data_IF_272529283483
#
_entry.id   IF_272529283483
#
_cell.length_a   1.000
_cell.length_b   1.000
_cell.length_c   1.000
_cell.angle_alpha   90.00
_cell.angle_beta   90.00
_cell.angle_gamma   90.00
#
_symmetry.space_group_name_H-M   'P 1'
#
loop_
_entity.id
_entity.type
_entity.pdbx_description
1 polymer ?
#
# COMPACT_ATOMS: atom_id res chain seq x y z
N UNK A 1 -14.48 12.87 -12.04
CA UNK A 1 -14.76 11.42 -12.19
C UNK A 1 -13.00 11.42 -12.40
N UNK A 2 -12.52 10.28 -11.61
CA UNK A 2 -10.66 10.11 -11.29
C UNK A 2 -10.74 9.50 -12.57
N UNK A 3 -9.31 9.56 -13.08
CA UNK A 3 -8.96 8.57 -14.06
C UNK A 3 -9.35 7.31 -13.70
N UNK A 4 -9.17 6.70 -12.86
CA UNK A 4 -8.91 5.50 -12.10
C UNK A 4 -10.63 4.74 -12.22
N UNK A 5 -11.31 5.62 -12.00
CA UNK A 5 -13.43 5.39 -11.96
C UNK A 5 -13.37 4.44 -13.52
N UNK A 6 -12.62 5.73 -14.75
CA UNK A 6 -12.54 5.55 -15.93
C UNK A 6 -11.94 4.28 -16.68
N UNK A 7 -10.78 4.05 -15.85
CA UNK A 7 -9.99 2.78 -16.25
C UNK A 7 -10.87 1.38 -15.70
N UNK A 8 -11.26 1.69 -14.63
CA UNK A 8 -12.10 0.33 -13.89
C UNK A 8 -13.42 -0.02 -14.98
N UNK A 9 -13.82 1.50 -15.73
CA UNK A 9 -15.25 1.15 -16.36
C UNK A 9 -14.67 0.68 -18.29
N UNK A 10 -13.27 0.33 -18.26
CA UNK A 10 -12.97 0.37 -19.25
C UNK A 10 -12.92 1.37 -20.48
N UNK A 11 -13.35 2.75 -20.24
CA UNK A 11 -12.85 4.21 -21.22
C UNK A 11 -11.65 4.55 -21.18
N UNK A 12 -10.46 4.25 -19.95
CA UNK A 12 -8.97 4.49 -20.70
C UNK A 12 -8.68 3.35 -20.33
N UNK A 13 -7.65 2.95 -21.04
CA UNK A 13 -6.58 1.66 -20.60
C UNK A 13 -5.44 2.01 -19.12
N UNK A 14 -5.05 3.22 -19.21
CA UNK A 14 -4.06 3.67 -18.51
C UNK A 14 -4.21 5.13 -18.30
N UNK A 15 -4.01 4.98 -16.64
CA UNK A 15 -4.15 6.36 -15.91
C UNK A 15 -2.65 7.14 -16.68
N UNK A 16 -2.81 8.84 -16.35
CA UNK A 16 -1.74 10.12 -17.23
C UNK A 16 -1.42 10.63 -15.81
N UNK A 17 -0.67 11.49 -15.98
CA UNK A 17 0.20 12.54 -15.54
C UNK A 17 -0.74 13.67 -14.69
N UNK A 18 -2.72 13.33 -15.32
CA UNK A 18 -3.40 14.41 -14.64
C UNK A 18 -3.63 13.67 -13.15
N UNK A 19 -3.66 12.16 -12.75
CA UNK A 19 -3.54 11.90 -11.62
C UNK A 19 -1.95 11.87 -10.52
N UNK A 20 -0.74 11.66 -11.52
CA UNK A 20 0.09 11.46 -11.02
C UNK A 20 0.65 12.75 -10.55
N UNK A 21 0.43 14.39 -10.94
CA UNK A 21 1.21 14.82 -11.45
C UNK A 21 2.60 15.15 -10.95
N UNK A 22 3.91 14.99 -11.43
CA UNK A 22 4.79 15.07 -11.59
C UNK A 22 5.41 16.35 -11.33
N UNK A 23 6.67 16.38 -10.45
CA UNK A 23 7.23 17.75 -10.98
C UNK A 23 8.03 17.73 -12.21
N UNK A 24 8.20 19.17 -12.46
CA UNK A 24 8.15 19.56 -14.25
C UNK A 24 9.28 19.62 -14.09
N UNK A 25 10.29 19.86 -12.99
CA UNK A 25 11.97 19.52 -13.33
C UNK A 25 12.40 18.37 -13.62
N UNK A 26 11.87 16.90 -13.40
CA UNK A 26 11.99 15.75 -14.82
C UNK A 26 12.64 16.19 -15.57
N UNK A 27 11.38 17.25 -16.39
CA UNK A 27 12.12 17.73 -17.90
C UNK A 27 13.33 18.31 -18.02
N UNK A 28 13.93 18.98 -16.75
CA UNK A 28 14.91 19.37 -17.13
C UNK A 28 16.55 18.31 -16.47
N UNK A 29 15.87 16.90 -16.18
CA UNK A 29 16.91 16.05 -15.78
C UNK A 29 17.32 16.25 -14.20
N UNK A 30 16.31 17.33 -13.29
CA UNK A 30 17.06 17.15 -11.91
C UNK A 30 16.97 16.02 -11.36
N UNK A 31 16.01 15.32 -11.60
CA UNK A 31 16.12 13.98 -11.04
C UNK A 31 16.82 12.61 -11.24
N UNK A 32 17.35 12.97 -12.55
CA UNK A 32 17.98 12.41 -13.41
C UNK A 32 19.45 12.29 -12.90
N UNK A 33 20.40 10.99 -12.69
CA UNK A 33 21.70 10.42 -12.17
C UNK A 33 21.98 11.22 -13.30
N UNK A 34 23.30 12.24 -13.20
CA UNK A 34 24.27 12.86 -13.96
C UNK A 34 25.01 12.03 -15.01
N UNK A 35 24.95 10.95 -14.59
CA UNK A 35 25.66 9.89 -15.77
C UNK A 35 24.94 9.68 -16.79
N UNK A 36 23.47 9.70 -16.77
CA UNK A 36 22.41 9.35 -17.86
C UNK A 36 22.42 10.82 -18.56
N UNK A 37 22.57 11.76 -17.89
CA UNK A 37 22.63 13.05 -18.74
C UNK A 37 23.82 13.27 -19.56
N UNK A 38 24.68 13.16 -19.35
CA UNK A 38 25.82 12.89 -19.99
C UNK A 38 26.07 11.65 -20.97
N UNK A 39 25.32 10.37 -21.06
CA UNK A 39 25.02 9.55 -21.94
C UNK A 39 24.17 10.36 -22.90
N UNK A 40 23.15 10.67 -22.78
CA UNK A 40 22.38 11.47 -24.00
C UNK A 40 22.99 13.00 -24.54
N UNK A 41 23.84 13.51 -24.12
CA UNK A 41 24.45 14.54 -24.76
C UNK A 41 25.73 13.16 -25.86
N UNK A 42 26.18 12.39 -24.79
CA UNK A 42 27.61 11.52 -26.40
C UNK A 42 26.37 11.39 -26.84
N UNK A 43 25.08 10.15 -26.89
CA UNK A 43 24.44 9.25 -27.63
C UNK A 43 23.72 10.39 -28.81
N UNK A 44 23.96 11.44 -28.52
CA UNK A 44 23.06 12.61 -29.54
C UNK A 44 24.49 13.02 -30.67
N UNK A 45 25.45 13.38 -30.13
CA UNK A 45 26.66 13.70 -30.99
C UNK A 45 27.09 12.90 -31.53
N UNK A 46 27.59 11.46 -30.81
CA UNK A 46 28.34 10.57 -31.25
C UNK A 46 27.63 9.21 -31.86
N UNK A 47 26.45 9.23 -31.38
CA UNK A 47 25.35 7.76 -31.99
C UNK A 47 23.69 8.19 -32.68
N UNK A 48 23.93 9.05 -33.40
CA UNK A 48 22.42 9.54 -33.39
C UNK A 48 21.24 8.66 -34.19
N UNK A 49 22.11 7.72 -34.30
CA UNK A 49 21.13 6.51 -35.30
C UNK A 49 21.01 5.17 -34.29
N UNK A 50 21.40 5.80 -32.89
CA UNK A 50 21.11 4.01 -32.20
C UNK A 50 19.56 4.62 -31.52
N UNK A 51 19.42 3.09 -31.37
CA UNK A 51 17.94 2.66 -31.70
C UNK A 51 18.13 1.55 -30.18
N UNK A 52 17.70 1.42 -29.24
CA UNK A 52 17.95 0.00 -28.34
C UNK A 52 16.43 -0.23 -27.80
N UNK A 53 16.26 -1.29 -26.80
CA UNK A 53 15.26 -1.92 -26.41
C UNK A 53 15.47 -2.22 -24.82
N UNK A 54 14.88 -1.48 -23.80
CA UNK A 54 15.17 -1.27 -22.66
C UNK A 54 14.35 -2.71 -22.24
N UNK A 55 14.34 -3.76 -21.08
CA UNK A 55 13.76 -3.92 -20.66
C UNK A 55 14.04 -3.82 -18.93
N UNK A 56 12.59 -3.82 -17.99
CA UNK A 56 12.52 -3.57 -16.65
C UNK A 56 11.88 -4.81 -15.81
N UNK A 57 12.57 -5.49 -15.07
CA UNK A 57 12.31 -6.79 -14.67
C UNK A 57 13.00 -6.62 -13.02
N UNK A 58 12.42 -8.05 -12.40
CA UNK A 58 12.85 -7.46 -10.49
C UNK A 58 12.82 -9.18 -10.52
N UNK A 59 12.87 -9.42 -9.16
CA UNK A 59 13.70 -11.11 -9.02
C UNK A 59 13.22 -11.82 -7.95
N UNK A 60 12.18 -11.30 -7.58
CA UNK A 60 10.87 -12.01 -6.54
C UNK A 60 9.41 -12.44 -7.26
N UNK A 61 8.63 -13.43 -6.36
CA UNK A 61 7.23 -13.55 -7.01
C UNK A 61 6.80 -12.03 -6.37
N UNK A 62 5.64 -11.59 -7.01
CA UNK A 62 5.05 -9.91 -6.50
C UNK A 62 3.71 -9.62 -7.46
N UNK A 63 2.94 -9.10 -6.64
CA UNK A 63 1.63 -7.99 -7.35
C UNK A 63 2.56 -7.04 -8.40
N UNK A 64 2.90 -6.81 -9.75
CA UNK A 64 3.26 -5.64 -9.71
C UNK A 64 2.48 -4.29 -9.98
N UNK A 65 2.94 -3.26 -9.95
CA UNK A 65 2.00 -2.00 -9.52
C UNK A 65 3.23 -0.64 -9.65
N UNK A 66 3.02 0.20 -10.63
CA UNK A 66 2.93 1.21 -11.05
C UNK A 66 3.71 1.99 -12.83
N UNK A 67 3.03 0.83 -13.40
CA UNK A 67 3.83 0.60 -14.47
C UNK A 67 2.36 1.66 -15.88
N UNK A 68 1.29 1.63 -14.77
CA UNK A 68 0.69 3.19 -15.64
C UNK A 68 1.58 4.53 -14.78
N UNK A 69 2.20 4.81 -13.74
CA UNK A 69 2.81 5.83 -13.09
C UNK A 69 4.31 5.73 -13.79
N UNK A 70 5.11 4.93 -14.25
CA UNK A 70 6.09 4.85 -15.19
C UNK A 70 5.60 5.07 -16.52
N UNK A 71 4.72 4.83 -17.59
CA UNK A 71 4.61 4.88 -18.84
C UNK A 71 4.00 6.50 -18.83
N UNK A 72 3.15 7.12 -17.81
CA UNK A 72 2.14 8.32 -17.56
C UNK A 72 4.12 9.38 -17.74
N UNK A 73 5.17 9.07 -16.67
CA UNK A 73 6.12 9.67 -17.04
C UNK A 73 6.95 9.62 -17.92
N UNK A 74 7.01 8.85 -18.99
CA UNK A 74 7.65 8.43 -20.33
C UNK A 74 6.85 9.16 -21.27
N UNK A 75 5.83 9.00 -21.27
CA UNK A 75 4.62 10.11 -21.91
C UNK A 75 4.97 11.54 -22.12
N UNK A 76 5.15 12.21 -20.79
CA UNK A 76 5.39 13.28 -20.21
C UNK A 76 6.61 14.16 -20.53
N UNK A 77 7.72 13.36 -20.09
CA UNK A 77 8.65 13.47 -20.18
C UNK A 77 9.95 13.21 -21.33
N UNK A 78 9.59 12.07 -21.68
CA UNK A 78 10.58 11.56 -22.91
C UNK A 78 10.86 12.71 -23.86
N UNK A 79 11.80 12.88 -24.89
CA UNK A 79 12.06 13.72 -26.36
C UNK A 79 11.15 12.20 -27.28
N UNK A 80 9.77 13.60 -27.66
CA UNK A 80 9.38 13.15 -28.80
C UNK A 80 8.76 11.35 -28.81
N UNK A 81 8.10 11.06 -27.17
CA UNK A 81 7.72 9.97 -26.74
C UNK A 81 6.68 9.16 -27.32
N UNK A 82 5.81 9.95 -28.57
CA UNK A 82 5.01 9.44 -30.12
C UNK A 82 6.25 8.43 -31.21
N UNK A 83 7.12 8.57 -30.69
CA UNK A 83 7.93 7.94 -31.54
C UNK A 83 8.59 6.68 -31.38
N UNK A 84 8.41 6.28 -29.70
CA UNK A 84 8.65 5.47 -28.32
C UNK A 84 7.90 4.20 -28.93
N UNK A 85 8.08 3.02 -29.05
CA UNK A 85 7.40 1.59 -28.71
C UNK A 85 7.10 1.13 -27.54
N UNK A 86 6.12 1.10 -26.42
CA UNK A 86 6.55 1.16 -25.57
C UNK A 86 4.91 -0.20 -25.53
N UNK A 87 5.85 -1.32 -24.73
CA UNK A 87 5.43 -2.74 -24.21
C UNK A 87 4.63 -2.86 -22.39
N UNK A 88 3.41 -2.84 -22.04
CA UNK A 88 3.85 -3.49 -20.74
C UNK A 88 2.93 -3.94 -20.29
N UNK A 89 3.10 -4.83 -19.03
CA UNK A 89 2.20 -5.58 -18.17
C UNK A 89 1.02 -4.64 -17.37
N UNK A 90 -0.13 -4.54 -16.49
CA UNK A 90 -0.74 -3.97 -15.91
C UNK A 90 -0.37 -4.08 -14.49
N UNK A 91 -1.42 -3.03 -13.69
CA UNK A 91 -1.11 -3.07 -12.15
C UNK A 91 -2.02 -3.96 -11.99
N UNK A 92 -1.35 -4.57 -11.26
CA UNK A 92 -2.38 -5.79 -10.38
C UNK A 92 -1.91 -7.53 -10.66
N UNK A 93 -0.97 -7.44 -11.91
CA UNK A 93 -0.62 -8.47 -12.66
C UNK A 93 0.35 -9.28 -11.42
N UNK A 94 0.07 -10.44 -11.70
CA UNK A 94 0.86 -11.31 -10.75
C UNK A 94 2.46 -11.96 -12.01
N UNK A 95 3.59 -11.76 -11.43
CA UNK A 95 5.27 -11.56 -11.97
C UNK A 95 5.84 -12.32 -11.61
N UNK A 96 6.49 -13.17 -12.13
CA UNK A 96 7.71 -14.02 -11.67
C UNK A 96 8.80 -13.69 -11.56
N UNK A 97 10.12 -14.17 -10.82
CA UNK A 97 11.45 -13.57 -11.38
C UNK A 97 12.24 -13.60 -12.77
N UNK A 98 12.99 -12.28 -12.77
CA UNK A 98 13.46 -11.69 -14.00
C UNK A 98 12.38 -11.74 -15.23
N UNK A 99 10.65 -12.04 -14.59
CA UNK A 99 10.32 -11.71 -15.79
C UNK A 99 9.72 -10.24 -16.87
N UNK A 100 9.98 -9.60 -17.68
CA UNK A 100 10.50 -8.45 -18.10
C UNK A 100 8.73 -8.18 -18.13
N UNK A 101 8.45 -6.93 -17.04
CA UNK A 101 7.03 -6.77 -16.92
C UNK A 101 6.97 -5.17 -17.94
N UNK A 102 7.51 -4.27 -18.74
CA UNK A 102 8.01 -3.24 -19.43
C UNK A 102 8.81 -3.42 -20.55
N UNK A 103 8.57 -2.98 -21.42
CA UNK A 103 9.61 -2.56 -22.50
C UNK A 103 9.34 -1.42 -22.90
N UNK A 104 10.61 -0.71 -23.13
CA UNK A 104 10.93 0.90 -24.37
C UNK A 104 12.16 1.04 -24.89
N UNK A 105 11.46 1.06 -26.34
CA UNK A 105 12.02 0.87 -27.82
C UNK A 105 12.37 2.10 -28.53
N UNK A 106 13.24 2.74 -28.72
CA UNK A 106 13.36 3.91 -29.76
C UNK A 106 15.40 4.75 -29.17
N UNK A 107 15.24 5.65 -29.67
CA UNK A 107 16.83 6.43 -29.50
C UNK A 107 16.84 6.50 -27.88
N UNK A 108 17.93 5.84 -27.30
CA UNK A 108 18.31 6.05 -26.16
C UNK A 108 18.39 7.47 -25.27
N UNK A 109 18.72 8.64 -25.92
CA UNK A 109 18.87 9.65 -25.61
C UNK A 109 17.38 10.12 -25.41
N UNK A 110 16.25 9.37 -26.05
CA UNK A 110 14.87 10.36 -25.90
C UNK A 110 14.06 9.80 -24.32
N UNK A 111 14.89 8.94 -23.89
CA UNK A 111 14.21 8.21 -22.60
C UNK A 111 15.27 7.50 -21.52
N UNK A 112 16.58 7.41 -22.06
CA UNK A 112 17.44 7.03 -20.77
C UNK A 112 17.62 7.62 -19.78
N UNK A 113 16.90 9.27 -19.79
CA UNK A 113 17.74 10.16 -18.29
C UNK A 113 16.25 9.67 -17.46
N UNK A 114 15.16 8.77 -18.28
CA UNK A 114 14.16 8.78 -16.77
C UNK A 114 14.22 7.09 -16.19
N UNK A 115 15.43 6.65 -16.65
CA UNK A 115 15.26 4.93 -16.13
C UNK A 115 15.63 4.89 -14.54
N UNK A 116 16.40 5.74 -14.08
CA UNK A 116 16.23 5.43 -12.48
C UNK A 116 15.23 6.01 -11.67
N UNK A 117 14.55 6.78 -12.14
CA UNK A 117 12.67 6.96 -12.05
C UNK A 117 12.05 6.04 -12.18
N UNK A 118 12.07 5.68 -12.89
CA UNK A 118 11.29 4.46 -13.71
C UNK A 118 11.46 3.10 -12.80
N UNK A 119 12.68 2.32 -12.26
CA UNK A 119 12.82 1.67 -11.32
C UNK A 119 12.64 2.25 -9.74
N UNK A 120 13.13 3.30 -9.53
CA UNK A 120 11.88 4.25 -8.43
C UNK A 120 10.66 3.61 -8.04
N UNK A 121 9.82 3.92 -8.92
CA UNK A 121 7.96 3.83 -8.91
C UNK A 121 7.94 2.58 -9.03
N UNK A 122 8.97 1.72 -9.82
CA UNK A 122 8.25 0.43 -9.86
C UNK A 122 8.33 -0.54 -8.51
N UNK A 123 9.96 -0.57 -8.37
CA UNK A 123 10.04 -0.78 -6.89
C UNK A 123 9.29 -0.55 -5.30
N UNK A 124 8.96 0.65 -5.68
CA UNK A 124 8.23 1.10 -4.77
C UNK A 124 7.14 0.63 -4.38
N UNK A 125 6.23 0.90 -5.82
CA UNK A 125 4.82 0.67 -5.92
C UNK A 125 4.50 -1.13 -5.54
N UNK A 126 5.35 -1.44 -6.32
CA UNK A 126 5.41 -3.33 -6.35
C UNK A 126 5.59 -3.89 -4.96
N UNK A 127 6.84 -3.18 -4.53
CA UNK A 127 6.70 -3.67 -2.92
C UNK A 127 5.62 -3.59 -2.00
N UNK A 128 4.78 -2.38 -1.96
CA UNK A 128 4.02 -1.74 -0.84
C UNK A 128 2.92 -3.10 -1.36
N UNK A 129 1.88 -3.07 -2.99
CA UNK A 129 1.21 -4.11 -3.24
C UNK A 129 0.89 -5.44 -2.99
N UNK A 130 2.45 -5.96 -3.15
CA UNK A 130 3.14 -7.20 -2.79
C UNK A 130 2.82 -7.51 -1.00
N UNK A 131 3.31 -6.80 -0.18
CA UNK A 131 3.25 -6.63 1.38
C UNK A 131 1.89 -6.74 1.57
N UNK A 132 0.66 -5.58 1.04
CA UNK A 132 -0.56 -5.74 1.16
C UNK A 132 -1.25 -6.90 0.58
N UNK A 133 -0.74 -7.44 -0.76
CA UNK A 133 -1.39 -8.60 -0.96
C UNK A 133 -1.52 -9.97 0.08
N UNK A 134 -0.24 -10.07 0.18
CA UNK A 134 0.15 -10.96 1.17
C UNK A 134 -0.41 -10.48 2.88
N UNK A 135 -0.69 -9.36 2.98
CA UNK A 135 -1.62 -9.38 4.40
C UNK A 135 -3.06 -9.58 4.17
N UNK A 136 -3.63 -9.06 3.10
CA UNK A 136 -4.90 -9.60 2.27
C UNK A 136 -4.90 -11.27 2.67
N UNK A 137 -4.15 -11.58 1.98
CA UNK A 137 -4.27 -13.16 1.94
C UNK A 137 -4.20 -14.23 3.29
N UNK A 138 -3.35 -13.61 4.11
CA UNK A 138 -3.04 -14.11 5.61
C UNK A 138 -4.34 -13.65 6.29
N UNK A 139 -5.16 -12.53 6.17
CA UNK A 139 -5.74 -12.43 6.75
C UNK A 139 -7.74 -12.93 6.00
N UNK A 140 -7.46 -13.68 5.37
CA UNK A 140 -8.25 -14.89 5.09
C UNK A 140 -8.38 -16.37 4.94
N UNK A 141 -6.99 -16.59 5.86
CA UNK A 141 -6.86 -17.88 5.80
C UNK A 141 -7.67 -18.69 6.87
N UNK A 142 -8.63 -18.50 7.94
CA UNK A 142 -10.08 -18.69 8.73
C UNK A 142 -11.08 -19.13 7.91
N UNK A 143 -10.84 -18.86 6.63
CA UNK A 143 -12.04 -18.94 5.30
C UNK A 143 -13.35 -18.05 5.05
N UNK A 144 -13.01 -16.84 5.93
CA UNK A 144 -13.79 -15.39 5.93
C UNK A 144 -12.66 -14.47 5.34
N UNK A 145 -12.48 -13.91 4.49
CA UNK A 145 -12.27 -12.51 4.33
C UNK A 145 -12.22 -11.18 5.03
N UNK A 146 -11.46 -10.99 5.74
CA UNK A 146 -11.17 -9.89 7.09
C UNK A 146 -10.53 -8.48 6.10
N UNK A 147 -11.48 -7.55 6.28
CA UNK A 147 -10.82 -5.93 5.20
C UNK A 147 -9.36 -6.24 6.71
N UNK A 148 -8.85 -5.36 5.56
CA UNK A 148 -7.29 -4.75 5.74
C UNK A 148 -7.13 -3.30 5.46
N UNK A 149 -7.33 -2.25 7.14
CA UNK A 149 -7.14 -0.71 6.31
C UNK A 149 -5.50 -0.71 6.69
N UNK A 150 -5.36 0.22 5.60
CA UNK A 150 -3.81 0.65 5.10
C UNK A 150 -3.62 1.67 6.24
N UNK A 151 -3.07 2.10 6.71
CA UNK A 151 -2.30 3.12 8.13
C UNK A 151 -0.46 3.57 8.05
N UNK A 152 0.03 3.31 7.13
CA UNK A 152 1.01 3.83 6.53
C UNK A 152 1.15 5.38 6.60
N UNK A 153 0.68 5.98 6.72
CA UNK A 153 0.39 7.74 6.49
C UNK A 153 1.42 8.34 7.36
N UNK A 154 2.08 7.71 8.32
CA UNK A 154 2.95 8.55 9.00
C UNK A 154 5.01 7.56 9.11
N UNK A 155 4.60 6.29 8.33
CA UNK A 155 5.47 5.39 8.39
C UNK A 155 6.44 5.99 7.02
N UNK A 156 6.60 7.15 6.17
CA UNK A 156 6.99 7.18 4.97
C UNK A 156 7.01 8.78 5.42
N UNK A 157 7.37 9.95 3.76
CA UNK A 157 7.28 11.18 4.03
C UNK A 157 5.98 11.17 3.31
N UNK A 158 5.35 12.23 4.02
CA UNK A 158 3.96 12.41 3.43
C UNK A 158 3.67 12.72 1.64
N UNK A 159 4.52 13.13 1.08
CA UNK A 159 4.47 12.65 -0.33
C UNK A 159 4.47 11.10 -1.21
N UNK A 160 4.45 10.43 -0.49
CA UNK A 160 4.60 8.89 -0.81
C UNK A 160 3.36 8.59 -0.26
N UNK A 161 1.99 9.24 0.26
CA UNK A 161 0.71 8.85 0.52
C UNK A 161 0.13 8.63 -0.96
N UNK A 162 -0.21 9.50 -1.43
CA UNK A 162 -0.86 8.97 -2.91
C UNK A 162 -0.59 7.98 -3.45
N UNK A 163 0.60 7.90 -3.81
CA UNK A 163 0.82 6.51 -4.45
C UNK A 163 0.74 5.42 -3.85
N UNK A 164 1.58 5.17 -2.76
CA UNK A 164 1.36 4.17 -1.71
C UNK A 164 0.08 3.84 -1.61
N UNK A 165 -0.95 4.44 -1.22
CA UNK A 165 -2.80 4.57 -0.75
C UNK A 165 -3.06 3.43 -2.39
N UNK A 166 -2.65 4.05 -3.59
CA UNK A 166 -2.85 3.42 -5.03
C UNK A 166 -2.31 2.19 -4.85
N UNK A 167 -1.13 1.72 -4.54
CA UNK A 167 -0.21 0.28 -4.21
C UNK A 167 -1.02 -0.46 -3.45
N UNK A 168 -1.52 0.23 -2.36
CA UNK A 168 -2.21 -0.77 -1.31
C UNK A 168 -3.61 -1.32 -1.19
N UNK A 169 -4.23 -0.05 -2.52
CA UNK A 169 -5.65 -0.74 -3.42
C UNK A 169 -5.39 -2.30 -4.39
N UNK A 170 -4.11 -1.75 -4.81
CA UNK A 170 -3.96 -2.82 -5.98
C UNK A 170 -3.34 -3.69 -5.63
N UNK A 171 -2.92 -3.97 -4.15
CA UNK A 171 -2.89 -4.96 -3.50
C UNK A 171 -4.31 -5.47 -2.81
N UNK A 172 -5.57 -4.72 -2.91
CA UNK A 172 -6.74 -5.39 -2.33
C UNK A 172 -6.71 -4.54 -0.53
N UNK A 173 -6.15 -3.72 -0.31
CA UNK A 173 -6.43 -2.82 0.69
C UNK A 173 -7.92 -2.08 0.70
N UNK A 174 -9.06 -2.40 1.15
CA UNK A 174 -10.15 -1.61 0.84
C UNK A 174 -10.54 -0.26 1.84
N UNK A 175 -9.12 0.50 2.93
CA UNK A 175 -9.81 1.31 3.54
C UNK A 175 -8.12 1.73 4.05
N UNK A 176 -8.21 3.56 3.79
CA UNK A 176 -6.63 4.09 4.16
C UNK A 176 -7.40 5.02 5.19
N UNK A 177 -6.28 5.32 6.07
CA UNK A 177 -6.05 6.27 7.05
C UNK A 177 -6.24 8.04 7.00
N UNK A 178 -6.24 8.14 5.35
CA UNK A 178 -5.97 10.06 4.75
C UNK A 178 -6.72 9.05 3.64
N UNK A 179 -7.14 11.15 3.52
CA UNK A 179 -7.48 11.53 1.87
C UNK A 179 -6.55 11.15 1.12
N UNK A 180 -5.78 11.37 1.08
CA UNK A 180 -4.51 11.94 0.37
C UNK A 180 -3.70 10.44 -0.26
N UNK A 181 -3.98 9.43 0.85
CA UNK A 181 -3.64 7.98 0.20
C UNK A 181 -5.22 7.29 -0.61
N UNK A 182 -6.02 8.07 -0.63
CA UNK A 182 -7.10 8.24 -1.60
C UNK A 182 -6.90 8.87 -3.18
N UNK A 183 -6.14 9.41 -3.17
CA UNK A 183 -6.10 10.75 -4.46
C UNK A 183 -6.33 9.58 -5.36
N UNK A 184 -5.23 9.16 -5.76
CA UNK A 184 -5.10 8.33 -7.49
C UNK A 184 -6.31 7.54 -7.52
N UNK A 185 -7.20 7.34 -6.41
CA UNK A 185 -7.97 5.95 -6.73
C UNK A 185 -9.46 6.27 -5.98
N UNK A 186 -8.94 6.40 -4.77
CA UNK A 186 -10.48 6.75 -3.64
C UNK A 186 -10.92 8.24 -3.39
N UNK A 187 -11.90 8.16 -2.52
CA UNK A 187 -12.28 9.51 -2.24
C UNK A 187 -12.20 9.84 -1.11
N UNK A 188 -12.15 8.96 0.16
CA UNK A 188 -12.31 9.73 1.92
C UNK A 188 -11.50 8.51 2.35
N UNK A 189 -10.77 8.93 3.31
CA UNK A 189 -9.64 8.48 3.77
C UNK A 189 -10.69 7.70 5.04
N UNK A 190 -10.49 6.80 6.15
CA UNK A 190 -11.46 6.38 7.02
C UNK A 190 -10.46 6.70 8.59
N UNK A 191 -11.28 6.81 9.52
CA UNK A 191 -10.64 6.68 10.56
C UNK A 191 -11.27 6.78 11.65
N UNK A 192 -10.66 6.00 12.77
CA UNK A 192 -11.15 6.25 14.49
C UNK A 192 -10.53 7.22 15.32
N UNK A 193 -10.91 7.81 16.44
CA UNK A 193 -11.06 8.21 17.32
C UNK A 193 -9.22 7.84 17.68
N UNK A 194 -8.01 8.72 17.69
CA UNK A 194 -6.52 8.81 18.28
C UNK A 194 -6.68 8.57 19.49
N UNK A 195 -5.87 7.87 20.00
CA UNK A 195 -5.13 8.25 21.97
C UNK A 195 -5.58 10.12 22.48
N UNK A 196 -5.00 10.59 21.13
CA UNK A 196 -5.05 12.30 21.84
C UNK A 196 -6.24 12.36 22.04
N UNK A 197 -7.60 12.00 21.36
CA UNK A 197 -8.75 12.68 21.64
C UNK A 197 -8.78 11.77 22.96
N UNK A 198 -9.02 10.60 23.48
CA UNK A 198 -9.08 10.29 24.83
C UNK A 198 -8.55 10.98 25.88
N UNK A 199 -7.16 11.46 25.68
CA UNK A 199 -6.08 11.97 26.58
C UNK A 199 -6.66 13.49 26.73
N UNK A 200 -7.94 14.30 25.72
CA UNK A 200 -8.24 15.63 26.04
C UNK A 200 -9.44 15.43 27.19
N UNK A 201 -10.07 14.18 27.16
CA UNK A 201 -10.86 13.70 27.89
C UNK A 201 -10.43 12.92 28.97
N UNK A 202 -9.25 12.97 29.35
CA UNK A 202 -8.52 12.80 30.95
C UNK A 202 -8.47 11.46 31.23
N UNK A 203 -8.68 10.30 29.93
CA UNK A 203 -8.74 9.40 29.82
C UNK A 203 -9.97 8.37 30.30
N UNK A 204 -10.86 9.12 29.93
CA UNK A 204 -12.21 8.65 29.98
C UNK A 204 -13.32 8.38 28.73
N UNK A 205 -12.63 7.23 28.26
CA UNK A 205 -13.43 6.53 27.37
C UNK A 205 -14.67 6.50 26.36
N UNK A 206 -15.12 7.09 27.65
CA UNK A 206 -17.06 6.85 27.35
C UNK A 206 -17.43 8.62 27.21
N UNK A 207 -16.96 9.26 27.78
CA UNK A 207 -16.80 10.85 27.29
C UNK A 207 -16.53 11.55 26.18
N UNK A 208 -15.28 10.55 25.92
CA UNK A 208 -14.27 10.63 24.38
C UNK A 208 -15.52 10.11 22.72
N UNK A 209 -15.99 8.94 23.51
CA UNK A 209 -16.87 8.48 22.89
C UNK A 209 -18.15 9.32 22.35
N UNK A 210 -18.53 9.59 23.30
CA UNK A 210 -19.67 10.35 23.41
C UNK A 210 -19.73 11.58 22.70
N UNK A 211 -18.31 12.35 22.97
CA UNK A 211 -18.23 13.34 21.76
C UNK A 211 -18.15 13.27 20.60
N UNK A 212 -17.54 11.68 20.38
CA UNK A 212 -17.31 11.61 18.89
C UNK A 212 -18.66 11.21 18.32
N UNK A 213 -19.67 10.75 18.46
CA UNK A 213 -20.46 10.43 18.13
C UNK A 213 -21.91 11.89 18.16
N UNK A 214 -21.82 12.48 18.57
CA UNK A 214 -22.28 13.86 19.07
C UNK A 214 -22.10 14.41 17.66
N UNK A 215 -20.84 14.92 17.30
CA UNK A 215 -19.91 15.60 16.49
C UNK A 215 -20.05 14.88 15.12
N UNK A 216 -20.28 13.50 14.75
CA UNK A 216 -20.06 13.00 13.58
C UNK A 216 -21.31 11.54 14.00
N UNK A 217 -22.61 12.13 13.82
CA UNK A 217 -23.50 11.47 14.40
C UNK A 217 -23.63 10.14 12.83
N UNK A 218 -23.05 10.25 11.68
CA UNK A 218 -23.25 9.49 10.91
C UNK A 218 -21.86 8.53 10.49
N UNK A 219 -20.48 8.33 11.09
CA UNK A 219 -19.86 7.60 11.35
C UNK A 219 -20.32 6.46 11.79
N UNK A 220 -19.64 5.24 11.51
CA UNK A 220 -19.43 3.79 12.43
C UNK A 220 -18.75 4.19 13.76
N UNK A 221 -19.50 4.30 14.48
CA UNK A 221 -18.77 4.46 16.10
C UNK A 221 -17.97 3.27 16.33
N UNK A 222 -16.78 3.51 16.18
CA UNK A 222 -15.26 2.26 16.85
C UNK A 222 -14.55 3.03 17.94
N UNK A 223 -14.99 2.65 19.10
CA UNK A 223 -14.23 3.02 20.48
C UNK A 223 -12.48 2.50 20.18
N UNK A 224 -11.78 3.55 20.53
CA UNK A 224 -10.31 3.30 20.88
C UNK A 224 -10.05 2.26 22.49
N UNK A 225 -9.91 1.35 22.82
CA UNK A 225 -10.44 1.03 24.18
C UNK A 225 -8.94 0.55 25.34
N UNK A 226 -7.97 0.72 24.25
CA UNK A 226 -6.30 0.37 25.26
C UNK A 226 -5.24 1.49 26.00
N UNK A 227 -6.40 2.67 25.71
CA UNK A 227 -5.68 4.29 26.75
C UNK A 227 -5.37 3.87 27.73
N UNK A 228 -6.40 2.73 28.72
CA UNK A 228 -5.66 2.97 30.57
C UNK A 228 -5.35 1.66 30.61
N UNK A 229 -4.98 0.87 29.53
CA UNK A 229 -4.27 -0.42 29.51
C UNK A 229 -5.02 -1.81 30.43
N UNK A 230 -6.47 -1.72 29.86
CA UNK A 230 -7.81 -2.12 30.48
C UNK A 230 -8.62 -2.51 29.57
N UNK A 231 -8.47 -3.02 28.36
CA UNK A 231 -9.02 -3.34 27.10
C UNK A 231 -10.34 -3.65 27.69
N UNK A 232 -10.83 -4.98 28.25
CA UNK A 232 -11.75 -5.25 28.47
C UNK A 232 -12.31 -4.32 29.33
N UNK A 233 -12.16 -3.81 29.99
CA UNK A 233 -13.15 -3.15 31.08
C UNK A 233 -13.49 -1.78 30.38
N UNK A 234 -12.62 -1.19 29.81
CA UNK A 234 -13.30 0.14 28.76
C UNK A 234 -13.90 -0.46 27.82
N UNK A 235 -13.87 -1.53 27.07
CA UNK A 235 -14.92 -2.03 25.96
C UNK A 235 -16.20 -2.12 25.97
N UNK A 236 -16.18 -3.02 27.76
CA UNK A 236 -17.50 -2.86 28.55
C UNK A 236 -18.15 -1.33 28.91
N UNK A 237 -17.14 -1.02 29.40
CA UNK A 237 -18.05 0.71 29.80
C UNK A 237 -18.10 1.27 28.41
N UNK A 238 -17.94 1.12 27.21
CA UNK A 238 -18.37 1.74 26.27
C UNK A 238 -19.76 1.03 25.77
N UNK A 239 -19.48 -0.45 25.51
CA UNK A 239 -20.53 -1.21 24.84
C UNK A 239 -21.77 -0.87 25.91
N UNK A 240 -21.72 -0.77 27.16
CA UNK A 240 -22.97 -0.14 28.12
C UNK A 240 -23.33 1.09 28.14
N UNK A 241 -23.05 1.98 27.15
CA UNK A 241 -23.07 3.32 27.28
C UNK A 241 -24.27 3.37 25.87
N UNK A 242 -23.26 3.02 25.41
CA UNK A 242 -23.67 3.19 23.52
C UNK A 242 -24.62 2.20 22.80
N UNK A 243 -24.52 0.80 23.60
CA UNK A 243 -25.58 -0.09 23.14
C UNK A 243 -25.42 -0.78 21.43
N UNK A 244 -26.44 -0.81 20.91
CA UNK A 244 -26.37 -0.79 19.68
C UNK A 244 -25.91 -0.02 18.97
N UNK A 245 -25.96 1.62 19.41
CA UNK A 245 -24.84 2.31 18.42
C UNK A 245 -23.58 2.55 18.34
N UNK A 246 -22.92 1.20 19.11
CA UNK A 246 -21.39 0.97 19.23
C UNK A 246 -21.53 -0.19 18.27
N UNK A 247 -20.35 0.46 16.90
CA UNK A 247 -20.22 -0.76 16.00
C UNK A 247 -19.02 -1.27 16.11
N UNK A 248 -17.72 -0.72 16.56
CA UNK A 248 -17.10 -2.13 17.31
C UNK A 248 -16.21 -1.14 17.89
N UNK A 249 -14.90 -1.67 18.49
CA UNK A 249 -13.97 -1.53 19.39
C UNK A 249 -12.67 -1.93 19.32
N UNK A 250 -11.34 -1.08 18.94
CA UNK A 250 -10.08 -0.84 18.39
C UNK A 250 -9.23 -0.93 19.40
N UNK A 251 -8.03 -2.04 19.48
CA UNK A 251 -7.17 -2.02 20.24
C UNK A 251 -5.70 -1.65 19.57
N UNK A 252 -4.87 -0.58 20.04
CA UNK A 252 -3.49 -0.39 19.79
C UNK A 252 -2.88 -0.71 21.18
N UNK A 253 -2.94 -1.91 21.83
CA UNK A 253 -1.95 -1.80 23.08
C UNK A 253 -0.60 -1.94 22.74
N UNK A 254 0.26 -1.33 23.34
CA UNK A 254 1.76 -0.86 22.90
C UNK A 254 2.22 -2.80 23.21
N UNK A 255 3.19 -2.92 22.60
CA UNK A 255 3.91 -4.02 22.05
C UNK A 255 5.18 -4.43 23.70
N UNK A 256 5.29 -3.15 24.91
CA UNK A 256 5.65 -3.50 25.46
C UNK A 256 5.22 -3.68 26.83
N UNK A 257 3.85 -3.11 26.57
CA UNK A 257 2.27 -3.79 27.92
C UNK A 257 2.30 -4.76 27.94
N UNK A 258 1.74 -5.31 29.22
CA UNK A 258 1.08 -6.46 29.34
C UNK A 258 -0.53 -5.76 29.87
N UNK A 259 -1.88 -6.19 29.16
CA UNK A 259 -2.94 -5.32 29.66
C UNK A 259 -3.05 -5.94 31.61
N UNK A 260 -3.62 -4.81 32.09
CA UNK A 260 -4.58 -5.08 33.64
C UNK A 260 -5.34 -6.54 33.12
N UNK A 261 -5.74 -7.47 32.58
CA UNK A 261 -6.62 -8.29 32.78
C UNK A 261 -5.87 -9.68 32.83
N UNK A 262 -4.36 -9.55 32.43
CA UNK A 262 -3.66 -10.50 32.44
C UNK A 262 -3.19 -10.60 33.95
N UNK A 263 -2.89 -9.25 34.74
CA UNK A 263 -2.76 -8.56 36.32
C UNK A 263 -3.49 -9.41 37.32
N UNK A 264 -5.17 -9.06 36.72
CA UNK A 264 -5.68 -9.64 37.79
C UNK A 264 -5.99 -11.41 37.22
N UNK A 265 -5.71 -11.99 36.08
CA UNK A 265 -5.41 -13.42 36.05
C UNK A 265 -4.33 -13.71 35.25
N UNK A 266 -3.14 -13.82 36.89
CA UNK A 266 -2.09 -14.28 36.70
C UNK A 266 -1.97 -15.70 36.38
N UNK A 267 -2.77 -16.93 36.83
CA UNK A 267 -2.73 -18.37 36.15
C UNK A 267 -2.59 -18.26 34.82
N UNK A 268 -3.17 -17.43 33.79
CA UNK A 268 -3.06 -17.47 32.86
C UNK A 268 -1.53 -17.17 31.81
N UNK A 269 -1.25 -16.55 32.52
CA UNK A 269 0.43 -16.50 31.81
C UNK A 269 1.61 -17.26 32.44
N UNK A 270 2.61 -17.45 31.75
CA UNK A 270 3.97 -17.99 31.60
C UNK A 270 3.92 -18.74 30.27
N UNK A 271 2.61 -19.24 29.09
CA UNK A 271 2.94 -20.05 28.27
C UNK A 271 2.88 -19.29 26.62
N UNK A 272 2.52 -17.77 26.77
CA UNK A 272 2.87 -17.12 25.73
C UNK A 272 3.25 -15.63 26.11
N UNK A 273 3.56 -14.62 24.91
CA UNK A 273 3.86 -13.40 25.60
C UNK A 273 2.80 -12.99 25.63
N UNK A 274 2.55 -11.99 26.97
CA UNK A 274 0.80 -11.50 26.99
C UNK A 274 0.97 -9.70 26.50
N UNK A 275 1.81 -9.43 26.15
CA UNK A 275 2.09 -8.51 25.33
C UNK A 275 1.33 -7.78 24.53
N UNK A 276 0.74 -5.97 23.79
CA UNK A 276 0.57 -5.89 23.08
C UNK A 276 -1.07 -6.41 22.82
N UNK A 277 -1.33 -6.05 21.29
CA UNK A 277 -2.39 -6.78 21.07
C UNK A 277 -1.74 -8.48 20.95
N UNK A 278 -2.42 -9.66 21.50
CA UNK A 278 -2.16 -10.86 21.12
C UNK A 278 -3.45 -11.61 21.31
N UNK A 279 -3.59 -13.11 20.71
CA UNK A 279 -4.69 -13.96 20.75
C UNK A 279 -5.35 -13.88 21.97
N UNK A 280 -5.01 -14.28 23.19
CA UNK A 280 -5.47 -14.75 24.44
C UNK A 280 -6.19 -13.02 25.15
N UNK A 281 -5.88 -11.69 25.19
CA UNK A 281 -6.56 -10.93 24.97
C UNK A 281 -7.61 -11.27 24.49
N UNK A 282 -7.46 -10.77 23.10
CA UNK A 282 -8.76 -10.71 22.31
C UNK A 282 -10.05 -11.73 22.33
N UNK A 283 -9.67 -12.87 22.73
CA UNK A 283 -10.37 -14.09 22.80
C UNK A 283 -11.16 -13.75 24.44
N UNK A 284 -10.20 -13.37 25.56
CA UNK A 284 -11.00 -13.05 26.76
C UNK A 284 -12.24 -11.31 26.82
N UNK A 285 -11.61 -10.38 25.46
CA UNK A 285 -12.06 -9.54 25.14
C UNK A 285 -13.77 -9.90 24.57
N UNK A 286 -13.74 -10.68 23.53
CA UNK A 286 -14.72 -11.43 22.85
C UNK A 286 -15.64 -11.95 23.46
N UNK A 287 -15.18 -12.93 24.75
CA UNK A 287 -16.00 -13.73 25.81
C UNK A 287 -16.61 -12.95 26.33
N UNK A 288 -16.15 -11.68 26.99
CA UNK A 288 -16.26 -10.66 27.52
C UNK A 288 -17.59 -9.97 27.31
N UNK A 289 -17.14 -9.55 26.28
CA UNK A 289 -18.68 -9.26 25.25
C UNK A 289 -19.65 -9.31 25.10
N UNK A 290 -19.39 -11.13 24.44
CA UNK A 290 -20.07 -12.20 24.50
C UNK A 290 -21.59 -11.87 25.61
N UNK A 291 -20.74 -12.53 26.97
CA UNK A 291 -21.66 -12.71 28.16
C UNK A 291 -22.54 -11.57 28.52
N UNK A 292 -22.39 -10.39 28.24
CA UNK A 292 -22.78 -9.14 28.91
C UNK A 292 -24.25 -9.00 27.00
N UNK A 293 -24.13 -9.76 25.89
CA UNK A 293 -25.04 -9.76 25.10
C UNK A 293 -24.40 -8.74 23.65
N UNK A 294 -23.26 -8.37 23.96
CA UNK A 294 -22.75 -7.31 22.77
C UNK A 294 -22.28 -8.17 21.69
N UNK A 295 -22.04 -9.55 21.22
CA UNK A 295 -22.05 -9.63 19.71
C UNK A 295 -21.58 -9.24 18.90
N UNK A 296 -22.51 -8.01 18.54
CA UNK A 296 -22.68 -7.16 17.55
C UNK A 296 -21.48 -6.27 16.98
N UNK A 297 -20.62 -5.83 18.83
CA UNK A 297 -19.28 -5.18 18.47
C UNK A 297 -18.19 -5.68 17.84
N UNK A 298 -17.68 -5.39 16.63
CA UNK A 298 -16.51 -5.83 15.71
C UNK A 298 -15.50 -5.59 16.53
N UNK A 299 -14.43 -5.97 16.50
CA UNK A 299 -13.08 -6.05 17.26
C UNK A 299 -12.12 -5.73 16.47
N UNK A 300 -11.44 -4.27 15.68
CA UNK A 300 -10.77 -3.79 15.36
C UNK A 300 -9.13 -4.06 16.05
N UNK A 301 -8.01 -5.09 15.01
CA UNK A 301 -6.93 -5.02 16.09
C UNK A 301 -5.80 -4.20 15.34
N UNK A 302 -5.03 -3.29 15.80
CA UNK A 302 -4.02 -2.57 15.23
C UNK A 302 -2.57 -3.21 15.71
N UNK A 303 -1.25 -1.95 15.39
CA UNK A 303 -0.72 -2.26 16.71
C UNK A 303 0.87 -3.36 16.12
N UNK A 304 1.32 -2.66 15.10
CA UNK A 304 2.42 -3.42 14.48
C UNK A 304 1.71 -5.26 14.39
N UNK A 305 0.79 -5.05 13.38
CA UNK A 305 0.86 -6.57 12.70
C UNK A 305 1.44 -6.52 11.43
N UNK A 306 1.61 -7.69 11.02
CA UNK A 306 2.71 -8.59 9.97
C UNK A 306 1.62 -9.30 9.16
N UNK A 307 2.21 -9.92 8.33
CA UNK A 307 1.78 -11.43 7.54
C UNK A 307 1.61 -12.01 8.73
N UNK A 308 2.84 -12.78 9.39
CA UNK A 308 3.04 -13.68 9.73
C UNK A 308 2.14 -13.88 10.96
N UNK A 309 2.19 -12.23 11.98
CA UNK A 309 1.02 -12.20 12.90
C UNK A 309 -0.69 -12.64 12.68
N UNK A 310 -0.72 -11.84 11.32
CA UNK A 310 -2.53 -11.82 10.97
C UNK A 310 -2.29 -13.56 10.68
N UNK A 311 -1.48 -14.40 10.17
CA UNK A 311 -1.45 -15.92 9.70
C UNK A 311 -2.02 -16.36 11.02
N UNK A 312 -1.11 -16.02 12.02
CA UNK A 312 -0.99 -16.81 13.37
C UNK A 312 -2.35 -16.56 14.20
N UNK A 313 -3.07 -15.26 14.46
CA UNK A 313 -4.44 -14.95 14.27
C UNK A 313 -5.54 -15.82 13.93
N UNK A 314 -5.17 -16.15 12.46
CA UNK A 314 -6.52 -16.44 11.83
C UNK A 314 -6.60 -17.67 12.13
N UNK A 315 -4.88 -18.13 11.83
CA UNK A 315 -4.81 -20.13 12.24
C UNK A 315 -5.43 -20.32 13.54
N UNK A 316 -5.32 -19.69 14.70
CA UNK A 316 -5.97 -20.04 15.86
C UNK A 316 -7.79 -19.76 15.97
N UNK A 317 -8.04 -19.01 14.95
CA UNK A 317 -9.33 -18.64 15.03
C UNK A 317 -9.78 -17.51 15.81
N UNK A 318 -8.34 -16.30 15.87
CA UNK A 318 -9.42 -15.06 17.03
C UNK A 318 -10.01 -14.14 16.35
N UNK A 319 -10.88 -13.80 17.11
CA UNK A 319 -12.13 -13.47 16.47
C UNK A 319 -11.64 -11.52 16.53
N UNK A 320 -10.91 -11.68 15.64
CA UNK A 320 -10.95 -9.96 15.14
C UNK A 320 -11.64 -9.91 13.83
N UNK A 321 -12.05 -8.85 13.60
CA UNK A 321 -13.14 -8.58 12.53
C UNK A 321 -12.32 -7.70 11.54
N UNK A 322 -11.49 -6.63 11.85
CA UNK A 322 -10.66 -6.18 10.97
C UNK A 322 -9.49 -5.95 11.19
N UNK A 323 -8.21 -5.75 10.33
CA UNK A 323 -6.71 -5.53 10.89
C UNK A 323 -6.41 -4.13 10.40
N UNK A 324 -5.65 -3.50 10.92
CA UNK A 324 -5.28 -2.16 10.92
C UNK A 324 -3.62 -2.47 10.63
N UNK A 325 -3.09 -2.01 9.45
CA UNK A 325 -1.15 -2.55 9.48
C UNK A 325 -0.88 -1.28 8.99
N UNK A 326 0.42 -0.65 9.40
CA UNK A 326 1.29 0.22 8.90
C UNK A 326 2.49 -0.13 8.56
N UNK A 327 3.32 0.40 9.33
CA UNK A 327 4.91 0.46 9.06
C UNK A 327 5.44 -1.04 7.92
N UNK A 328 4.85 -2.40 8.31
CA UNK A 328 5.02 -3.18 7.77
C UNK A 328 5.27 -3.56 6.13
N UNK A 329 3.99 -3.02 5.34
CA UNK A 329 3.47 -2.53 4.43
C UNK A 329 4.26 -1.44 3.32
N UNK A 330 5.18 -0.79 4.01
CA UNK A 330 6.25 -0.06 3.23
C UNK A 330 7.45 -0.43 3.33
N UNK A 331 7.97 -1.41 3.69
CA UNK A 331 9.04 -2.14 3.54
C UNK A 331 9.54 -2.53 1.95
N UNK A 332 10.49 -1.54 1.80
CA UNK A 332 10.67 -1.84 0.42
C UNK A 332 11.98 -2.97 0.26
N UNK A 333 11.28 -4.46 -0.51
CA UNK A 333 12.23 -5.53 -0.58
C UNK A 333 12.26 -5.73 -2.31
N UNK A 334 11.35 -5.16 -2.85
CA UNK A 334 11.52 -5.40 -4.67
C UNK A 334 12.43 -4.48 -5.56
N UNK A 335 13.54 -4.35 -5.67
CA UNK A 335 14.15 -3.89 -6.26
C UNK A 335 14.02 -4.82 -8.19
N UNK A 336 13.59 -3.12 -8.75
CA UNK A 336 13.89 -3.05 -10.24
C UNK A 336 15.08 -2.93 -10.47
N UNK A 337 15.13 -3.08 -12.30
CA UNK A 337 16.54 -3.04 -13.06
C UNK A 337 15.86 -2.59 -14.20
N UNK A 338 16.12 -1.70 -15.02
CA UNK A 338 16.17 -1.26 -16.70
C UNK A 338 17.71 -1.94 -17.19
N UNK A 339 17.55 -2.42 -18.09
CA UNK A 339 18.67 -3.21 -18.87
C UNK A 339 18.38 -2.93 -20.49
N UNK A 340 19.36 -2.49 -20.65
CA UNK A 340 18.92 -2.29 -22.45
C UNK A 340 19.44 -3.61 -22.96
N UNK A 341 18.91 -4.43 -23.97
CA UNK A 341 19.47 -5.72 -24.03
C UNK A 341 18.96 -5.68 -25.92
N UNK A 342 18.73 -5.29 -26.39
CA UNK A 342 18.78 -4.86 -28.05
C UNK A 342 19.79 -3.66 -28.68
N UNK A 343 20.37 -3.80 -29.43
CA UNK A 343 20.72 -1.97 -30.03
C UNK A 343 21.01 -2.73 -31.33
N UNK A 344 20.18 -1.43 -32.21
CA UNK A 344 19.45 -1.47 -33.54
C UNK A 344 18.98 -2.65 -33.92
N UNK A 345 18.05 -3.43 -33.42
CA UNK A 345 17.33 -4.89 -33.70
C UNK A 345 18.53 -6.09 -33.09
N UNK A 346 19.73 -5.88 -32.97
CA UNK A 346 20.58 -7.05 -32.66
C UNK A 346 20.64 -7.11 -31.31
N UNK A 347 21.28 -8.09 -31.05
CA UNK A 347 21.13 -8.69 -29.17
C UNK A 347 22.70 -8.08 -29.01
N UNK A 348 22.36 -7.02 -28.19
CA UNK A 348 23.71 -6.83 -27.69
C UNK A 348 23.17 -6.30 -25.84
N UNK A 349 23.88 -6.99 -24.70
CA UNK A 349 23.30 -6.34 -23.93
C UNK A 349 24.30 -7.02 -22.56
N UNK A 350 24.49 -5.68 -21.48
CA UNK A 350 25.55 -6.41 -20.00
C UNK A 350 25.53 -7.93 -20.23
N UNK A 351 26.86 -8.75 -19.21
CA UNK A 351 26.71 -9.42 -19.32
C UNK A 351 25.73 -9.92 -18.21
N UNK A 352 25.43 -11.25 -18.59
CA UNK A 352 24.14 -11.68 -17.90
C UNK A 352 22.98 -11.18 -18.18
N UNK A 353 22.71 -10.47 -19.34
CA UNK A 353 21.26 -9.80 -19.57
C UNK A 353 21.31 -10.74 -20.77
N UNK A 354 20.04 -10.47 -21.63
CA UNK A 354 19.68 -11.19 -22.68
C UNK A 354 18.27 -10.49 -23.05
N UNK A 355 18.04 -10.30 -24.40
CA UNK A 355 16.15 -10.12 -24.20
C UNK A 355 15.42 -11.59 -23.84
N UNK A 356 14.38 -11.09 -23.20
CA UNK A 356 13.71 -11.83 -22.82
C UNK A 356 11.93 -11.65 -23.44
N UNK A 357 11.89 -12.64 -24.16
CA UNK A 357 9.91 -11.70 -24.82
C UNK A 357 9.42 -12.47 -23.61
N UNK A 358 8.58 -11.43 -23.41
CA UNK A 358 7.33 -11.82 -22.45
C UNK A 358 5.70 -11.90 -23.55
N UNK A 359 5.26 -12.91 -23.75
CA UNK A 359 4.15 -12.89 -24.35
C UNK A 359 2.68 -12.26 -24.00
N UNK A 360 2.38 -11.71 -22.62
CA UNK A 360 1.49 -11.27 -21.92
C UNK A 360 1.86 -9.51 -22.30
N UNK A 361 3.02 -9.34 -22.63
CA UNK A 361 3.42 -7.62 -22.49
C UNK A 361 2.06 -7.05 -23.97
N UNK A 362 1.36 -6.23 -23.43
CA UNK A 362 0.47 -5.22 -24.61
C UNK A 362 1.10 -4.10 -24.99
N UNK A 363 1.07 -3.70 -26.00
CA UNK A 363 1.24 -2.73 -26.80
C UNK A 363 0.29 -1.43 -26.32
N UNK A 364 1.40 -0.13 -25.61
CA UNK A 364 0.92 0.53 -24.95
C UNK A 364 0.81 2.13 -26.18
N UNK A 365 -0.56 2.49 -26.43
CA UNK A 365 -1.22 3.48 -27.29
C UNK A 365 -0.09 5.08 -27.02
N UNK A 366 0.44 5.77 -27.56
CA UNK A 366 0.98 7.29 -27.00
C UNK A 366 -0.47 8.07 -26.67
N UNK A 367 -0.32 8.46 -25.66
CA UNK A 367 -1.67 9.85 -25.35
C UNK A 367 -0.93 10.59 -24.99
N UNK A 368 -0.90 11.92 -25.63
CA UNK A 368 -0.69 13.52 -24.98
C UNK A 368 -1.21 13.25 -23.47
N UNK A 369 -0.14 13.87 -22.81
CA UNK A 369 -0.88 14.28 -21.06
C UNK A 369 -1.50 15.28 -21.20
N UNK A 370 -1.18 16.22 -22.49
CA UNK A 370 -1.90 17.48 -22.07
C UNK A 370 -3.62 17.54 -22.35
N UNK A 371 -3.61 16.70 -23.61
CA UNK A 371 -5.06 16.06 -23.88
C UNK A 371 -6.12 15.87 -22.31
#
# INVERSE_FOLDING_TARGET
MKEIEQKLQGKINRLTNKTFKFDERIREGWFSAVYFLKTKEIAEKKLPQNNVTMQFFQKEDSVLCGTDEAIALVHTFADKPENLEIYSLKDGDKISPFESVMTISGPYQSFGFLEGIIDGILARRTSVATNVYNVVKAARTSGKQKPVIFMGDRDDHYTQQAGDGYAAFIGGSTAQATHAMNEWWGKEGMGTMPHAMIQMFRGDVVAATQAYHEVFPNDDLVALVDYNNDVITDSLKVARAFGDKLVGVRLDTSKTLVDKYFLRNHHLMGTFDPRGVNPELIFALRKALDDEGYKHVEIVATGGFTEDKIRHFENLGVPVDTYGVGRSLLNMKIGFTGDNVLLNGTPEAKEGRRYRPNPRLEKVEYRDSRE
#
